data_IF_451250337068
#
_entry.id   IF_451250337068
#
_cell.length_a   1.000
_cell.length_b   1.000
_cell.length_c   1.000
_cell.angle_alpha   90.00
_cell.angle_beta   90.00
_cell.angle_gamma   90.00
#
_symmetry.space_group_name_H-M   'P 1'
#
loop_
_entity.id
_entity.type
_entity.pdbx_description
1 polymer ?
2 non-polymer ?
3 non-polymer ?
4 water ?
#
# COMPACT_ATOMS: atom_id res chain seq x y z
N UNK A 1 -3.51 10.23 -2.35
CA UNK A 1 -2.23 9.60 -2.04
C UNK A 1 -2.44 8.45 -1.03
N UNK A 2 -2.23 7.21 -1.47
CA UNK A 2 -2.28 6.07 -0.54
C UNK A 2 -0.92 5.37 -0.37
N UNK A 3 0.15 6.12 -0.53
CA UNK A 3 1.46 5.57 -0.35
C UNK A 3 1.82 5.43 1.16
N UNK A 4 2.55 4.37 1.53
CA UNK A 4 3.13 4.30 2.89
C UNK A 4 3.94 5.57 3.25
N UNK A 5 4.05 5.85 4.53
CA UNK A 5 4.85 6.95 4.99
C UNK A 5 6.30 6.79 4.49
N UNK A 6 6.88 7.91 4.06
CA UNK A 6 8.25 7.98 3.53
C UNK A 6 8.46 7.45 2.10
N UNK A 7 7.37 7.03 1.48
CA UNK A 7 7.30 6.76 0.06
C UNK A 7 6.53 7.92 -0.66
N UNK A 8 7.00 8.28 -1.87
CA UNK A 8 6.38 9.30 -2.71
C UNK A 8 5.45 8.64 -3.76
N UNK A 9 4.32 9.29 -3.97
CA UNK A 9 3.26 8.82 -4.81
C UNK A 9 3.46 9.41 -6.21
N UNK A 10 3.35 8.55 -7.24
CA UNK A 10 3.28 9.01 -8.64
C UNK A 10 2.65 7.92 -9.48
N UNK A 11 1.50 8.22 -10.05
CA UNK A 11 0.84 7.27 -10.91
C UNK A 11 0.26 6.16 -10.06
N UNK A 12 0.44 4.90 -10.49
CA UNK A 12 0.00 3.72 -9.76
C UNK A 12 1.09 3.18 -8.85
N UNK A 13 2.09 3.99 -8.55
CA UNK A 13 3.27 3.48 -7.86
C UNK A 13 3.69 4.37 -6.72
N UNK A 14 4.49 3.81 -5.82
CA UNK A 14 5.12 4.59 -4.75
C UNK A 14 6.61 4.44 -4.97
N UNK A 15 7.39 5.47 -4.73
CA UNK A 15 8.86 5.41 -4.86
C UNK A 15 9.56 5.88 -3.56
N UNK A 16 10.76 5.37 -3.33
CA UNK A 16 11.58 5.80 -2.22
C UNK A 16 13.09 5.74 -2.49
N UNK A 17 13.71 6.91 -2.27
CA UNK A 17 15.11 7.12 -2.48
C UNK A 17 15.89 6.85 -1.19
N UNK A 18 16.96 6.06 -1.31
CA UNK A 18 17.86 5.78 -0.20
C UNK A 18 19.25 6.40 -0.55
N UNK A 19 19.64 7.42 0.20
CA UNK A 19 20.90 8.17 0.05
C UNK A 19 22.10 7.49 0.75
N UNK A 20 22.42 6.29 0.29
CA UNK A 20 23.40 5.45 0.92
C UNK A 20 24.10 4.73 -0.24
N UNK A 21 25.40 4.89 -0.33
CA UNK A 21 26.18 4.08 -1.23
C UNK A 21 26.12 2.60 -0.93
N UNK A 22 25.81 1.78 -1.93
CA UNK A 22 25.91 0.34 -1.74
C UNK A 22 26.03 -0.37 -3.09
N UNK A 23 26.23 -1.70 -3.09
CA UNK A 23 26.31 -2.46 -4.35
C UNK A 23 24.92 -2.65 -4.92
N UNK A 24 24.84 -3.00 -6.20
CA UNK A 24 23.57 -3.35 -6.77
C UNK A 24 22.88 -4.51 -6.07
N UNK A 25 23.57 -5.61 -5.84
CA UNK A 25 22.96 -6.73 -5.18
C UNK A 25 22.40 -6.40 -3.80
N UNK A 26 23.16 -5.62 -3.01
CA UNK A 26 22.59 -5.15 -1.74
C UNK A 26 21.39 -4.22 -1.88
N UNK A 27 21.50 -3.28 -2.80
CA UNK A 27 20.39 -2.43 -3.10
C UNK A 27 19.15 -3.22 -3.49
N UNK A 28 19.34 -4.24 -4.32
CA UNK A 28 18.23 -5.10 -4.73
C UNK A 28 17.60 -5.83 -3.54
N UNK A 29 18.43 -6.48 -2.76
CA UNK A 29 18.03 -7.18 -1.51
C UNK A 29 17.28 -6.19 -0.59
N UNK A 30 17.77 -4.95 -0.43
CA UNK A 30 17.15 -3.99 0.47
C UNK A 30 15.74 -3.60 0.01
N UNK A 31 15.63 -3.21 -1.27
CA UNK A 31 14.30 -2.85 -1.84
C UNK A 31 13.24 -3.98 -1.66
N UNK A 32 13.62 -5.18 -2.06
CA UNK A 32 12.73 -6.29 -2.00
C UNK A 32 12.31 -6.59 -0.55
N UNK A 33 13.18 -6.31 0.41
CA UNK A 33 12.88 -6.64 1.82
C UNK A 33 11.70 -5.82 2.36
N UNK A 34 11.31 -4.73 1.69
CA UNK A 34 10.06 -4.00 2.05
C UNK A 34 8.75 -4.62 1.58
N UNK A 35 8.83 -5.66 0.73
CA UNK A 35 7.64 -6.29 0.13
C UNK A 35 6.69 -6.80 1.18
N UNK A 36 5.43 -6.89 0.80
CA UNK A 36 4.37 -7.36 1.68
C UNK A 36 3.37 -8.30 0.97
N UNK A 37 3.47 -9.58 1.28
CA UNK A 37 2.72 -10.66 0.70
C UNK A 37 1.25 -10.62 1.14
N UNK A 38 0.97 -10.07 2.32
CA UNK A 38 -0.41 -9.99 2.74
C UNK A 38 -1.27 -9.03 1.89
N UNK A 39 -0.65 -8.02 1.30
CA UNK A 39 -1.35 -7.11 0.40
C UNK A 39 -0.85 -7.16 -1.08
N UNK A 40 -0.07 -8.19 -1.41
CA UNK A 40 0.49 -8.41 -2.71
C UNK A 40 1.25 -7.18 -3.20
N UNK A 41 2.03 -6.58 -2.32
CA UNK A 41 2.79 -5.42 -2.63
C UNK A 41 4.20 -5.83 -2.88
N UNK A 42 4.65 -5.72 -4.13
CA UNK A 42 6.06 -5.96 -4.44
C UNK A 42 6.85 -4.64 -4.20
N UNK A 43 7.94 -4.72 -3.42
CA UNK A 43 8.93 -3.66 -3.38
C UNK A 43 10.16 -4.18 -4.10
N UNK A 44 10.76 -3.35 -4.95
CA UNK A 44 11.87 -3.79 -5.77
C UNK A 44 12.63 -2.53 -6.23
N UNK A 45 13.78 -2.72 -6.84
CA UNK A 45 14.50 -1.60 -7.44
C UNK A 45 13.59 -1.07 -8.52
N UNK A 46 13.75 0.19 -8.79
CA UNK A 46 12.86 0.95 -9.66
C UNK A 46 13.02 0.42 -11.09
N UNK A 47 11.90 0.24 -11.75
CA UNK A 47 11.84 -0.01 -13.19
C UNK A 47 11.26 1.31 -13.86
N UNK A 48 11.71 1.58 -15.09
CA UNK A 48 11.46 2.86 -15.77
C UNK A 48 10.79 2.56 -17.14
N UNK A 49 9.57 3.04 -17.34
CA UNK A 49 8.80 2.66 -18.51
C UNK A 49 8.37 3.80 -19.45
N UNK A 50 8.85 5.00 -19.19
CA UNK A 50 8.56 6.18 -20.07
C UNK A 50 9.51 7.29 -19.70
N UNK A 51 9.59 8.27 -20.61
CA UNK A 51 10.38 9.45 -20.36
C UNK A 51 9.87 10.17 -19.14
N UNK A 52 8.59 10.13 -18.91
CA UNK A 52 7.93 10.72 -17.72
C UNK A 52 8.32 10.05 -16.39
N UNK A 53 8.35 8.72 -16.34
CA UNK A 53 8.83 8.09 -15.15
C UNK A 53 10.32 8.32 -14.95
N UNK A 54 11.10 8.29 -16.05
CA UNK A 54 12.51 8.59 -16.06
C UNK A 54 12.74 9.93 -15.37
N UNK A 55 12.08 10.99 -15.87
CA UNK A 55 12.22 12.36 -15.34
C UNK A 55 11.77 12.47 -13.87
N UNK A 56 10.65 11.78 -13.55
CA UNK A 56 10.14 11.75 -12.20
C UNK A 56 11.21 11.16 -11.26
N UNK A 57 11.81 10.02 -11.65
CA UNK A 57 12.75 9.32 -10.78
C UNK A 57 14.03 10.14 -10.69
N UNK A 58 14.51 10.63 -11.82
CA UNK A 58 15.72 11.44 -11.89
C UNK A 58 15.59 12.71 -10.99
N UNK A 59 14.52 13.47 -11.20
CA UNK A 59 14.30 14.69 -10.39
C UNK A 59 14.08 14.43 -8.90
N UNK A 60 13.42 13.32 -8.59
CA UNK A 60 13.24 12.93 -7.19
C UNK A 60 14.62 12.68 -6.53
N UNK A 61 15.46 11.87 -7.19
CA UNK A 61 16.79 11.59 -6.71
C UNK A 61 17.63 12.89 -6.52
N UNK A 62 17.70 13.69 -7.57
CA UNK A 62 18.57 14.86 -7.63
C UNK A 62 18.04 16.00 -6.75
N UNK A 63 16.74 16.01 -6.44
CA UNK A 63 16.17 16.99 -5.52
C UNK A 63 16.70 16.74 -4.12
N UNK A 64 17.09 15.51 -3.80
CA UNK A 64 17.71 15.20 -2.50
C UNK A 64 19.26 15.06 -2.51
N UNK A 65 19.82 14.43 -3.54
CA UNK A 65 21.24 14.06 -3.56
C UNK A 65 21.89 14.99 -4.56
N UNK A 66 22.69 15.92 -4.07
CA UNK A 66 23.41 16.79 -4.96
C UNK A 66 24.82 16.29 -5.23
N UNK A 67 25.25 15.16 -4.65
CA UNK A 67 26.59 14.58 -4.94
C UNK A 67 26.72 13.96 -6.36
N UNK A 68 27.91 14.05 -6.93
CA UNK A 68 28.24 13.38 -8.20
C UNK A 68 28.14 11.87 -7.91
N UNK A 69 27.49 11.11 -8.78
CA UNK A 69 27.33 9.69 -8.50
C UNK A 69 26.18 9.11 -9.31
N UNK A 70 25.79 7.88 -8.99
CA UNK A 70 24.84 7.15 -9.81
C UNK A 70 23.77 6.59 -8.89
N UNK A 71 22.69 6.13 -9.52
CA UNK A 71 21.53 5.58 -8.83
C UNK A 71 21.20 4.21 -9.44
N UNK A 72 21.26 3.17 -8.63
CA UNK A 72 20.93 1.84 -9.10
C UNK A 72 19.47 1.79 -9.53
N UNK A 73 19.22 1.12 -10.66
CA UNK A 73 17.85 0.73 -11.05
C UNK A 73 17.80 -0.80 -11.20
N UNK A 74 16.60 -1.37 -11.39
CA UNK A 74 16.39 -2.79 -11.38
C UNK A 74 16.72 -3.49 -12.69
N UNK A 75 17.66 -2.97 -13.47
CA UNK A 75 17.94 -3.47 -14.80
C UNK A 75 19.19 -4.26 -14.72
N UNK A 76 19.18 -5.43 -15.30
CA UNK A 76 20.36 -6.35 -15.26
C UNK A 76 20.37 -7.37 -16.39
N UNK A 77 21.55 -7.84 -16.75
CA UNK A 77 21.69 -8.85 -17.79
C UNK A 77 22.62 -10.02 -17.38
N UNK A 78 22.53 -10.38 -16.13
CA UNK A 78 23.20 -11.53 -15.58
C UNK A 78 22.83 -12.83 -16.29
N UNK A 79 21.55 -13.09 -16.50
CA UNK A 79 21.12 -14.37 -17.11
C UNK A 79 21.40 -14.49 -18.59
N UNK A 80 21.21 -13.37 -19.28
CA UNK A 80 21.37 -13.32 -20.70
C UNK A 80 22.12 -12.03 -21.05
N UNK A 81 23.42 -12.13 -21.27
CA UNK A 81 24.27 -11.02 -21.51
C UNK A 81 23.75 -10.24 -22.70
N UNK A 82 23.64 -8.93 -22.58
CA UNK A 82 23.15 -8.02 -23.64
C UNK A 82 21.63 -7.87 -23.70
N UNK A 83 20.88 -8.74 -23.01
CA UNK A 83 19.41 -8.74 -22.94
C UNK A 83 18.99 -8.34 -21.51
N UNK A 84 18.92 -7.06 -21.27
CA UNK A 84 18.58 -6.55 -19.95
C UNK A 84 17.09 -6.77 -19.65
N UNK A 85 16.81 -7.12 -18.38
CA UNK A 85 15.47 -7.36 -17.89
C UNK A 85 15.28 -6.57 -16.62
N UNK A 86 14.00 -6.29 -16.24
CA UNK A 86 13.70 -5.66 -14.96
C UNK A 86 13.52 -6.73 -13.89
N UNK A 87 14.08 -6.49 -12.69
CA UNK A 87 13.94 -7.45 -11.60
C UNK A 87 12.46 -7.61 -11.22
N UNK A 88 11.63 -6.56 -11.36
CA UNK A 88 10.22 -6.68 -11.04
C UNK A 88 9.35 -7.46 -12.04
N UNK A 89 9.98 -8.05 -13.03
CA UNK A 89 9.28 -8.86 -14.00
C UNK A 89 8.56 -8.07 -15.08
N UNK A 90 8.54 -6.75 -14.98
CA UNK A 90 7.94 -5.97 -16.05
C UNK A 90 8.83 -6.02 -17.30
N UNK A 91 8.22 -5.85 -18.48
CA UNK A 91 8.91 -5.92 -19.78
C UNK A 91 9.67 -4.63 -20.03
N UNK A 92 10.81 -4.75 -20.67
CA UNK A 92 11.62 -3.61 -21.06
C UNK A 92 11.02 -3.07 -22.36
N UNK A 93 10.55 -1.83 -22.33
CA UNK A 93 10.15 -1.13 -23.53
C UNK A 93 11.05 0.09 -23.70
N UNK A 94 10.76 1.12 -22.94
CA UNK A 94 11.61 2.31 -22.79
C UNK A 94 13.04 1.99 -22.32
N UNK A 95 14.01 2.60 -23.02
CA UNK A 95 15.41 2.68 -22.59
C UNK A 95 15.97 4.08 -22.79
N UNK A 96 17.02 4.41 -22.04
CA UNK A 96 17.74 5.69 -22.14
C UNK A 96 19.20 5.54 -21.89
N UNK A 97 19.77 4.65 -22.68
CA UNK A 97 21.19 4.36 -22.62
C UNK A 97 21.99 5.54 -23.02
N UNK A 98 22.96 5.87 -22.18
CA UNK A 98 23.94 6.88 -22.51
C UNK A 98 24.72 6.40 -23.76
N UNK A 99 25.32 7.34 -24.47
CA UNK A 99 26.17 6.98 -25.61
C UNK A 99 27.24 6.03 -25.17
N UNK A 100 27.42 4.98 -25.97
CA UNK A 100 28.44 3.98 -25.78
C UNK A 100 28.08 2.93 -24.75
N UNK A 101 26.82 2.98 -24.31
CA UNK A 101 26.30 1.98 -23.35
C UNK A 101 25.10 1.19 -23.93
N UNK A 102 24.84 -0.03 -23.45
CA UNK A 102 25.62 -0.72 -22.44
C UNK A 102 26.83 -1.41 -23.08
N UNK A 103 28.02 -1.29 -22.49
CA UNK A 103 29.25 -1.81 -23.15
C UNK A 103 29.85 -3.02 -22.42
N UNK A 104 29.25 -3.46 -21.32
CA UNK A 104 29.73 -4.68 -20.62
C UNK A 104 31.25 -4.58 -20.36
N UNK A 105 31.66 -3.41 -19.92
CA UNK A 105 33.11 -3.11 -19.80
C UNK A 105 33.88 -4.17 -19.02
N UNK A 106 35.03 -4.59 -19.54
CA UNK A 106 35.85 -5.63 -18.92
C UNK A 106 35.11 -6.95 -18.81
N UNK A 107 34.17 -7.19 -19.72
CA UNK A 107 33.30 -8.36 -19.72
C UNK A 107 32.64 -8.57 -18.36
N UNK A 108 32.40 -7.49 -17.62
CA UNK A 108 31.96 -7.61 -16.25
C UNK A 108 30.96 -6.59 -15.73
N UNK A 109 30.09 -6.07 -16.58
CA UNK A 109 29.07 -5.14 -16.16
C UNK A 109 27.66 -5.61 -16.49
N UNK A 110 26.92 -6.06 -15.45
CA UNK A 110 25.60 -6.59 -15.68
C UNK A 110 24.47 -5.77 -15.02
N UNK A 111 24.77 -4.58 -14.55
CA UNK A 111 23.86 -3.93 -13.62
C UNK A 111 23.66 -2.48 -14.00
N UNK A 112 22.39 -2.12 -14.15
CA UNK A 112 22.02 -0.80 -14.64
C UNK A 112 21.91 0.29 -13.59
N UNK A 113 22.20 1.55 -13.99
CA UNK A 113 22.18 2.70 -13.07
C UNK A 113 21.98 3.96 -13.88
N UNK A 114 21.33 4.98 -13.30
CA UNK A 114 21.33 6.37 -13.85
C UNK A 114 22.70 6.93 -13.55
N UNK A 115 23.25 7.70 -14.48
CA UNK A 115 24.24 8.71 -14.16
C UNK A 115 23.55 9.96 -13.60
N UNK A 116 24.29 10.79 -12.87
CA UNK A 116 23.79 12.07 -12.37
C UNK A 116 23.70 13.12 -13.50
N UNK A 117 24.30 12.81 -14.65
CA UNK A 117 24.31 13.68 -15.83
C UNK A 117 23.25 13.33 -16.85
N UNK A 118 22.99 14.31 -17.72
CA UNK A 118 22.09 14.20 -18.86
C UNK A 118 20.71 13.54 -18.58
N UNK A 119 19.98 14.09 -17.63
CA UNK A 119 18.66 13.59 -17.29
C UNK A 119 18.65 12.12 -16.82
N UNK A 120 19.80 11.61 -16.39
CA UNK A 120 19.91 10.30 -15.79
C UNK A 120 20.11 9.17 -16.79
N UNK A 121 20.85 9.45 -17.85
CA UNK A 121 21.13 8.46 -18.86
C UNK A 121 21.80 7.22 -18.26
N UNK A 122 21.47 6.06 -18.82
CA UNK A 122 21.80 4.79 -18.19
C UNK A 122 23.20 4.30 -18.52
N UNK A 123 23.87 3.72 -17.53
CA UNK A 123 25.11 3.01 -17.75
C UNK A 123 24.96 1.61 -17.13
N UNK A 124 25.69 0.63 -17.68
CA UNK A 124 25.85 -0.65 -17.02
C UNK A 124 27.16 -0.62 -16.24
N UNK A 125 27.13 -1.22 -15.06
CA UNK A 125 28.29 -1.23 -14.21
C UNK A 125 28.42 -2.59 -13.52
N UNK A 126 29.42 -2.73 -12.69
CA UNK A 126 29.79 -4.03 -12.21
C UNK A 126 29.27 -4.29 -10.79
N UNK A 127 29.52 -5.51 -10.32
CA UNK A 127 29.12 -5.94 -8.99
C UNK A 127 29.98 -5.32 -7.88
N UNK A 128 31.07 -4.69 -8.21
CA UNK A 128 31.86 -4.07 -7.18
C UNK A 128 31.62 -2.54 -7.06
N UNK A 129 30.89 -1.96 -8.01
CA UNK A 129 30.58 -0.55 -8.02
C UNK A 129 29.57 -0.25 -6.93
N UNK A 130 29.62 0.99 -6.47
CA UNK A 130 28.72 1.51 -5.46
C UNK A 130 27.96 2.66 -6.00
N UNK A 131 26.71 2.76 -5.58
CA UNK A 131 25.81 3.83 -5.97
C UNK A 131 24.68 3.93 -4.95
N UNK A 132 23.95 5.04 -5.03
CA UNK A 132 22.71 5.19 -4.27
C UNK A 132 21.59 4.33 -4.95
N UNK A 133 20.41 4.27 -4.34
CA UNK A 133 19.38 3.44 -4.94
C UNK A 133 18.02 3.96 -4.68
N UNK A 134 17.07 3.47 -5.48
CA UNK A 134 15.68 3.81 -5.40
C UNK A 134 14.79 2.56 -5.55
N UNK A 135 13.81 2.47 -4.66
CA UNK A 135 12.85 1.40 -4.62
C UNK A 135 11.53 1.89 -5.11
N UNK A 136 10.71 0.94 -5.53
CA UNK A 136 9.42 1.21 -6.10
C UNK A 136 8.45 0.13 -5.62
N UNK A 137 7.24 0.56 -5.32
CA UNK A 137 6.19 -0.38 -5.00
C UNK A 137 5.32 -0.65 -6.22
N UNK A 138 4.97 -1.91 -6.41
CA UNK A 138 4.05 -2.35 -7.46
C UNK A 138 2.95 -3.15 -6.80
N UNK A 139 1.74 -2.73 -7.03
CA UNK A 139 0.54 -3.36 -6.45
C UNK A 139 0.08 -4.49 -7.36
N UNK A 140 0.49 -5.73 -6.98
CA UNK A 140 0.28 -6.89 -7.83
C UNK A 140 -1.00 -7.61 -7.39
N UNK B 1 -4.07 6.56 -7.37
CA UNK B 1 -4.55 5.37 -6.67
C UNK B 1 -3.40 4.44 -6.46
N UNK B 2 -2.89 4.50 -5.27
CA UNK B 2 -1.83 3.60 -4.88
C UNK B 2 -2.33 2.48 -3.91
N UNK B 3 -3.62 2.14 -3.95
CA UNK B 3 -4.14 1.01 -3.12
C UNK B 3 -3.77 -0.35 -3.70
N UNK B 4 -3.57 -1.32 -2.82
CA UNK B 4 -3.39 -2.73 -3.24
C UNK B 4 -4.54 -3.21 -4.07
N UNK B 5 -4.27 -4.18 -4.96
CA UNK B 5 -5.34 -4.68 -5.80
C UNK B 5 -6.47 -5.30 -4.94
N UNK B 6 -7.71 -5.12 -5.40
CA UNK B 6 -8.96 -5.50 -4.73
C UNK B 6 -9.31 -4.63 -3.55
N UNK B 7 -8.56 -3.54 -3.36
CA UNK B 7 -8.89 -2.52 -2.36
C UNK B 7 -9.27 -1.23 -3.07
N UNK B 8 -10.28 -0.52 -2.57
CA UNK B 8 -10.76 0.76 -3.13
C UNK B 8 -10.10 1.94 -2.41
N UNK B 9 -9.71 2.95 -3.16
CA UNK B 9 -9.09 4.17 -2.67
C UNK B 9 -10.12 5.26 -2.36
N UNK B 10 -9.91 5.97 -1.25
CA UNK B 10 -10.71 7.14 -0.91
C UNK B 10 -9.99 7.95 0.16
N UNK B 11 -9.58 9.16 -0.17
CA UNK B 11 -8.84 9.97 0.78
C UNK B 11 -7.48 9.37 1.06
N UNK B 12 -7.06 9.41 2.30
CA UNK B 12 -5.80 8.80 2.64
C UNK B 12 -5.92 7.31 3.03
N UNK B 13 -6.96 6.64 2.60
CA UNK B 13 -7.20 5.26 3.00
C UNK B 13 -7.57 4.37 1.82
N UNK B 14 -7.45 3.06 2.06
CA UNK B 14 -7.97 2.03 1.18
C UNK B 14 -8.97 1.22 1.98
N UNK B 15 -10.02 0.75 1.32
CA UNK B 15 -11.13 0.07 1.93
C UNK B 15 -11.37 -1.20 1.11
N UNK B 16 -11.84 -2.25 1.76
CA UNK B 16 -12.19 -3.45 1.10
C UNK B 16 -13.33 -4.16 1.82
N UNK B 17 -14.38 -4.44 1.04
CA UNK B 17 -15.60 -5.10 1.51
C UNK B 17 -15.50 -6.61 1.23
N UNK B 18 -15.70 -7.40 2.29
CA UNK B 18 -15.74 -8.84 2.22
C UNK B 18 -17.19 -9.37 2.31
N UNK B 19 -17.67 -10.00 1.25
CA UNK B 19 -19.03 -10.37 1.09
C UNK B 19 -19.22 -11.78 1.66
N UNK B 20 -18.99 -11.92 2.98
CA UNK B 20 -19.02 -13.23 3.66
C UNK B 20 -19.49 -12.96 5.04
N UNK B 21 -20.52 -13.71 5.47
CA UNK B 21 -20.99 -13.68 6.83
C UNK B 21 -19.98 -14.28 7.79
N UNK B 22 -19.76 -13.57 8.90
CA UNK B 22 -18.94 -14.08 9.96
C UNK B 22 -19.16 -13.28 11.25
N UNK B 23 -18.51 -13.70 12.35
CA UNK B 23 -18.59 -13.00 13.64
C UNK B 23 -17.68 -11.74 13.67
N UNK B 24 -17.99 -10.85 14.58
CA UNK B 24 -17.19 -9.62 14.70
C UNK B 24 -15.73 -9.91 14.98
N UNK B 25 -15.49 -10.84 15.94
CA UNK B 25 -14.11 -11.21 16.35
C UNK B 25 -13.35 -11.78 15.17
N UNK B 26 -14.02 -12.62 14.37
CA UNK B 26 -13.40 -13.19 13.17
C UNK B 26 -13.13 -12.17 12.11
N UNK B 27 -14.07 -11.25 11.94
CA UNK B 27 -13.86 -10.16 11.00
C UNK B 27 -12.71 -9.25 11.40
N UNK B 28 -12.57 -9.06 12.71
CA UNK B 28 -11.52 -8.23 13.27
C UNK B 28 -10.17 -8.83 12.89
N UNK B 29 -10.03 -10.12 13.16
CA UNK B 29 -8.80 -10.81 12.84
C UNK B 29 -8.51 -10.78 11.34
N UNK B 30 -9.55 -11.04 10.51
CA UNK B 30 -9.34 -11.10 9.10
C UNK B 30 -8.85 -9.75 8.57
N UNK B 31 -9.37 -8.65 9.07
CA UNK B 31 -8.92 -7.33 8.63
C UNK B 31 -7.53 -7.05 9.11
N UNK B 32 -7.22 -7.43 10.31
CA UNK B 32 -5.90 -7.11 10.86
C UNK B 32 -4.84 -7.92 10.11
N UNK B 33 -5.23 -9.07 9.60
CA UNK B 33 -4.34 -9.95 8.88
C UNK B 33 -3.77 -9.38 7.56
N UNK B 34 -4.31 -8.26 7.08
CA UNK B 34 -3.85 -7.57 5.87
C UNK B 34 -2.85 -6.48 6.17
N UNK B 35 -2.42 -6.38 7.45
CA UNK B 35 -1.38 -5.40 7.82
C UNK B 35 0.00 -5.76 7.20
N UNK B 36 0.85 -4.75 7.03
CA UNK B 36 2.18 -4.89 6.44
C UNK B 36 3.17 -4.07 7.28
N UNK B 37 3.89 -4.71 8.17
CA UNK B 37 4.73 -4.00 9.12
C UNK B 37 5.89 -3.25 8.38
N UNK B 38 6.40 -3.85 7.28
CA UNK B 38 7.54 -3.23 6.60
C UNK B 38 7.19 -1.92 5.97
N UNK B 39 5.90 -1.74 5.65
CA UNK B 39 5.39 -0.51 5.11
C UNK B 39 4.57 0.30 6.07
N UNK B 40 4.62 -0.06 7.31
CA UNK B 40 3.89 0.62 8.36
C UNK B 40 2.43 0.79 8.06
N UNK B 41 1.86 -0.22 7.40
CA UNK B 41 0.47 -0.22 7.04
C UNK B 41 -0.32 -1.03 8.10
N UNK B 42 -1.33 -0.41 8.68
CA UNK B 42 -2.18 -1.06 9.64
C UNK B 42 -3.52 -1.32 9.00
N UNK B 43 -3.92 -2.58 8.95
CA UNK B 43 -5.23 -2.94 8.41
C UNK B 43 -6.13 -3.26 9.59
N UNK B 44 -7.39 -2.88 9.48
CA UNK B 44 -8.31 -3.06 10.59
C UNK B 44 -9.75 -3.01 10.14
N UNK B 45 -10.67 -3.39 11.03
CA UNK B 45 -12.07 -3.10 10.71
C UNK B 45 -12.20 -1.59 10.50
N UNK B 46 -13.09 -1.21 9.57
CA UNK B 46 -13.32 0.19 9.24
C UNK B 46 -13.66 1.08 10.46
N UNK B 47 -12.99 2.22 10.51
CA UNK B 47 -13.39 3.25 11.45
C UNK B 47 -14.01 4.40 10.66
N UNK B 48 -14.99 5.10 11.24
CA UNK B 48 -15.81 6.10 10.48
C UNK B 48 -15.80 7.48 11.15
N UNK B 49 -15.31 8.51 10.43
CA UNK B 49 -15.04 9.81 11.04
C UNK B 49 -15.82 11.01 10.51
N UNK B 50 -16.74 10.79 9.61
CA UNK B 50 -17.52 11.90 9.06
C UNK B 50 -18.69 11.33 8.31
N UNK B 51 -19.69 12.16 8.07
CA UNK B 51 -20.85 11.76 7.28
C UNK B 51 -20.37 11.28 5.90
N UNK B 52 -19.35 11.95 5.32
CA UNK B 52 -18.84 11.54 4.03
C UNK B 52 -18.16 10.16 4.03
N UNK B 53 -17.42 9.82 5.08
CA UNK B 53 -16.84 8.49 5.15
C UNK B 53 -17.93 7.44 5.39
N UNK B 54 -18.92 7.77 6.25
CA UNK B 54 -20.11 6.92 6.41
C UNK B 54 -20.76 6.57 5.08
N UNK B 55 -21.08 7.60 4.29
CA UNK B 55 -21.73 7.48 3.00
C UNK B 55 -20.89 6.65 2.06
N UNK B 56 -19.60 6.92 2.03
CA UNK B 56 -18.68 6.19 1.22
C UNK B 56 -18.70 4.72 1.51
N UNK B 57 -18.52 4.36 2.78
CA UNK B 57 -18.51 3.00 3.23
C UNK B 57 -19.85 2.32 2.94
N UNK B 58 -20.92 2.99 3.30
CA UNK B 58 -22.28 2.51 3.00
C UNK B 58 -22.52 2.24 1.52
N UNK B 59 -22.22 3.21 0.68
CA UNK B 59 -22.46 3.06 -0.74
C UNK B 59 -21.58 2.04 -1.42
N UNK B 60 -20.37 1.83 -0.88
CA UNK B 60 -19.47 0.84 -1.44
C UNK B 60 -20.04 -0.54 -1.11
N UNK B 61 -20.35 -0.73 0.18
CA UNK B 61 -20.97 -1.96 0.61
C UNK B 61 -22.27 -2.30 -0.19
N UNK B 62 -23.23 -1.41 -0.19
CA UNK B 62 -24.54 -1.67 -0.80
C UNK B 62 -24.46 -1.65 -2.32
N UNK B 63 -23.37 -1.12 -2.89
CA UNK B 63 -23.11 -1.23 -4.32
C UNK B 63 -22.77 -2.69 -4.78
N UNK B 64 -22.24 -3.49 -3.87
CA UNK B 64 -21.84 -4.87 -4.09
C UNK B 64 -22.92 -5.83 -3.56
N UNK B 65 -23.39 -5.58 -2.35
CA UNK B 65 -24.26 -6.47 -1.59
C UNK B 65 -25.73 -6.07 -1.71
N UNK B 66 -26.53 -6.95 -2.28
CA UNK B 66 -27.95 -6.69 -2.42
C UNK B 66 -28.77 -7.34 -1.31
N UNK B 67 -28.18 -8.25 -0.54
CA UNK B 67 -28.86 -8.92 0.58
C UNK B 67 -29.11 -7.97 1.78
N UNK B 68 -30.27 -8.15 2.41
CA UNK B 68 -30.60 -7.55 3.69
C UNK B 68 -29.56 -8.08 4.71
N UNK B 69 -29.13 -7.22 5.61
CA UNK B 69 -28.15 -7.63 6.57
C UNK B 69 -27.33 -6.47 7.11
N UNK B 70 -26.37 -6.83 7.93
CA UNK B 70 -25.54 -5.85 8.59
C UNK B 70 -24.06 -5.94 8.14
N UNK B 71 -23.29 -4.91 8.49
CA UNK B 71 -21.87 -4.75 8.15
C UNK B 71 -21.08 -4.41 9.42
N UNK B 72 -20.26 -5.31 9.86
CA UNK B 72 -19.39 -5.06 10.99
C UNK B 72 -18.47 -3.90 10.70
N UNK B 73 -18.26 -3.08 11.72
CA UNK B 73 -17.27 -2.04 11.73
C UNK B 73 -16.47 -2.12 13.00
N UNK B 74 -15.40 -1.34 13.11
CA UNK B 74 -14.49 -1.50 14.20
C UNK B 74 -14.82 -0.84 15.50
N UNK B 75 -16.11 -0.60 15.71
CA UNK B 75 -16.61 0.06 16.92
C UNK B 75 -17.04 -0.98 17.99
N UNK B 76 -16.62 -0.76 19.23
CA UNK B 76 -16.87 -1.74 20.28
C UNK B 76 -16.77 -1.15 21.69
N UNK B 77 -17.47 -1.80 22.64
CA UNK B 77 -17.38 -1.33 24.04
C UNK B 77 -17.09 -2.43 24.99
N UNK B 78 -16.45 -3.49 24.47
CA UNK B 78 -16.07 -4.69 25.17
C UNK B 78 -15.30 -4.37 26.50
N UNK B 79 -14.41 -3.37 26.47
CA UNK B 79 -13.54 -3.12 27.60
C UNK B 79 -14.02 -2.07 28.54
N UNK B 80 -15.17 -1.48 28.25
CA UNK B 80 -15.74 -0.40 29.07
C UNK B 80 -17.18 -0.17 28.60
N UNK B 81 -18.07 -0.95 29.17
CA UNK B 81 -19.47 -0.99 28.79
C UNK B 81 -20.05 0.40 28.65
N UNK B 82 -20.70 0.66 27.53
CA UNK B 82 -21.26 1.99 27.27
C UNK B 82 -20.38 2.97 26.54
N UNK B 83 -19.06 2.75 26.58
CA UNK B 83 -18.12 3.64 25.90
C UNK B 83 -17.53 3.03 24.65
N UNK B 84 -18.14 3.35 23.51
CA UNK B 84 -17.76 2.77 22.24
C UNK B 84 -16.52 3.46 21.67
N UNK B 85 -15.50 2.67 21.38
CA UNK B 85 -14.25 3.12 20.81
C UNK B 85 -13.95 2.34 19.48
N UNK B 86 -12.96 2.83 18.72
CA UNK B 86 -12.48 2.13 17.56
C UNK B 86 -11.28 1.23 17.84
N UNK B 87 -11.30 0.02 17.28
CA UNK B 87 -10.20 -0.91 17.38
C UNK B 87 -8.88 -0.29 16.88
N UNK B 88 -8.96 0.63 15.93
CA UNK B 88 -7.74 1.15 15.33
C UNK B 88 -7.15 2.33 16.11
N UNK B 89 -7.71 2.61 17.29
CA UNK B 89 -7.25 3.73 18.08
C UNK B 89 -7.67 5.13 17.71
N UNK B 90 -8.36 5.32 16.58
CA UNK B 90 -8.73 6.66 16.13
C UNK B 90 -9.81 7.23 17.08
N UNK B 91 -9.93 8.55 17.10
CA UNK B 91 -10.82 9.21 18.06
C UNK B 91 -12.29 9.05 17.65
N UNK B 92 -13.17 9.10 18.64
CA UNK B 92 -14.59 8.82 18.48
C UNK B 92 -15.54 10.03 18.20
N UNK B 93 -15.22 10.87 17.30
CA UNK B 93 -16.16 12.00 17.13
C UNK B 93 -17.44 11.78 16.34
N UNK B 94 -17.41 10.87 15.38
CA UNK B 94 -18.60 10.64 14.59
C UNK B 94 -19.36 9.45 15.14
N UNK B 95 -20.67 9.60 15.22
CA UNK B 95 -21.59 8.49 15.51
C UNK B 95 -22.77 8.55 14.56
N UNK B 96 -23.39 7.37 14.34
CA UNK B 96 -24.62 7.34 13.60
C UNK B 96 -25.55 6.27 14.15
N UNK B 97 -25.93 6.41 15.43
CA UNK B 97 -26.74 5.35 16.10
C UNK B 97 -28.17 5.34 15.53
N UNK B 98 -28.70 4.12 15.22
CA UNK B 98 -30.12 3.93 14.89
C UNK B 98 -30.97 4.29 16.09
N UNK B 99 -32.22 4.65 15.89
CA UNK B 99 -33.11 4.98 17.02
C UNK B 99 -33.19 3.78 17.95
N UNK B 100 -33.05 4.00 19.25
CA UNK B 100 -33.07 2.95 20.23
C UNK B 100 -31.70 2.24 20.49
N UNK B 101 -30.65 2.67 19.79
CA UNK B 101 -29.32 2.04 19.87
C UNK B 101 -28.34 3.12 20.40
N UNK B 102 -27.26 2.72 21.09
CA UNK B 102 -26.98 1.32 21.49
C UNK B 102 -27.75 0.89 22.77
N UNK B 103 -28.24 -0.34 22.83
CA UNK B 103 -29.07 -0.76 23.99
C UNK B 103 -28.50 -1.89 24.77
N UNK B 104 -27.28 -2.35 24.41
CA UNK B 104 -26.64 -3.46 25.12
C UNK B 104 -27.60 -4.59 25.43
N UNK B 105 -28.36 -5.03 24.43
CA UNK B 105 -29.44 -5.99 24.64
C UNK B 105 -28.97 -7.28 25.29
N UNK B 106 -29.72 -7.74 26.27
CA UNK B 106 -29.44 -8.88 27.10
C UNK B 106 -28.05 -8.83 27.72
N UNK B 107 -27.59 -7.60 27.96
CA UNK B 107 -26.30 -7.30 28.54
C UNK B 107 -25.16 -8.02 27.80
N UNK B 108 -25.29 -8.14 26.49
CA UNK B 108 -24.29 -8.91 25.72
C UNK B 108 -23.95 -8.31 24.33
N UNK B 109 -24.17 -7.01 24.11
CA UNK B 109 -23.95 -6.46 22.77
C UNK B 109 -22.87 -5.40 22.84
N UNK B 110 -21.69 -5.76 22.40
CA UNK B 110 -20.56 -4.87 22.45
C UNK B 110 -19.88 -4.55 21.15
N UNK B 111 -20.50 -4.93 20.03
CA UNK B 111 -19.83 -4.80 18.73
C UNK B 111 -20.68 -4.02 17.75
N UNK B 112 -20.12 -3.01 17.12
CA UNK B 112 -20.85 -2.16 16.22
C UNK B 112 -21.01 -2.64 14.77
N UNK B 113 -22.11 -2.24 14.14
CA UNK B 113 -22.38 -2.66 12.76
C UNK B 113 -23.33 -1.66 12.10
N UNK B 114 -23.16 -1.41 10.79
CA UNK B 114 -24.21 -0.77 9.97
C UNK B 114 -25.36 -1.64 9.72
N UNK B 115 -26.54 -1.09 9.77
CA UNK B 115 -27.72 -1.75 9.22
C UNK B 115 -27.70 -1.47 7.71
N UNK B 116 -28.45 -2.24 6.92
CA UNK B 116 -28.55 -1.97 5.49
C UNK B 116 -29.51 -0.84 5.11
N UNK B 117 -30.19 -0.29 6.10
CA UNK B 117 -31.17 0.79 5.97
C UNK B 117 -30.67 2.11 6.62
N UNK B 118 -31.39 3.20 6.36
CA UNK B 118 -31.13 4.50 6.98
C UNK B 118 -29.72 4.99 6.87
N UNK B 119 -29.18 4.90 5.66
CA UNK B 119 -27.84 5.37 5.39
C UNK B 119 -26.76 4.63 6.16
N UNK B 120 -27.05 3.41 6.67
CA UNK B 120 -26.09 2.61 7.38
C UNK B 120 -26.09 2.85 8.89
N UNK B 121 -27.22 3.31 9.43
CA UNK B 121 -27.38 3.57 10.86
C UNK B 121 -26.88 2.39 11.69
N UNK B 122 -26.23 2.74 12.79
CA UNK B 122 -25.47 1.75 13.58
C UNK B 122 -26.30 1.05 14.68
N UNK B 123 -25.96 -0.21 14.85
CA UNK B 123 -26.50 -1.07 15.91
C UNK B 123 -25.29 -1.67 16.70
N UNK B 124 -25.49 -1.95 18.01
CA UNK B 124 -24.60 -2.80 18.79
C UNK B 124 -25.18 -4.19 18.75
N UNK B 125 -24.34 -5.18 18.50
CA UNK B 125 -24.81 -6.56 18.43
C UNK B 125 -23.84 -7.42 19.20
N UNK B 126 -24.07 -8.74 19.19
CA UNK B 126 -23.36 -9.63 20.09
C UNK B 126 -22.24 -10.36 19.34
N UNK B 127 -21.46 -11.05 20.15
CA UNK B 127 -20.38 -11.90 19.67
C UNK B 127 -20.84 -13.13 18.90
N UNK B 128 -22.11 -13.50 18.98
CA UNK B 128 -22.65 -14.65 18.24
C UNK B 128 -23.24 -14.28 16.92
N UNK B 129 -23.59 -13.01 16.73
CA UNK B 129 -24.26 -12.58 15.54
C UNK B 129 -23.28 -12.68 14.35
N UNK B 130 -23.86 -12.72 13.15
CA UNK B 130 -23.09 -12.71 11.94
C UNK B 130 -23.48 -11.54 11.04
N UNK B 131 -22.49 -11.04 10.33
CA UNK B 131 -22.58 -9.91 9.47
C UNK B 131 -21.43 -9.95 8.46
N UNK B 132 -21.59 -9.19 7.39
CA UNK B 132 -20.52 -8.95 6.41
C UNK B 132 -19.54 -7.99 7.07
N UNK B 133 -18.43 -7.71 6.41
CA UNK B 133 -17.45 -6.84 6.98
C UNK B 133 -16.62 -6.01 6.01
N UNK B 134 -16.09 -4.93 6.55
CA UNK B 134 -15.32 -3.96 5.76
C UNK B 134 -13.99 -3.64 6.47
N UNK B 135 -12.88 -3.81 5.75
CA UNK B 135 -11.56 -3.47 6.27
C UNK B 135 -11.08 -2.10 5.71
N UNK B 136 -10.15 -1.49 6.43
CA UNK B 136 -9.58 -0.20 6.05
C UNK B 136 -8.08 -0.21 6.34
N UNK B 137 -7.29 0.32 5.40
CA UNK B 137 -5.86 0.52 5.56
C UNK B 137 -5.53 1.91 6.06
N UNK B 138 -4.61 1.98 7.06
CA UNK B 138 -4.13 3.24 7.56
C UNK B 138 -2.64 3.22 7.41
N UNK B 139 -2.10 4.20 6.67
CA UNK B 139 -0.68 4.28 6.39
C UNK B 139 -0.08 5.12 7.50
N UNK B 140 0.41 4.46 8.55
CA UNK B 140 0.95 5.19 9.74
C UNK B 140 2.33 5.77 9.46
#
# INVERSE_FOLDING_TARGET
>A
NQCPTDWEAEGDHCYRFFNTLTTWENAHHECVSYSCSTLNVRSDLVSVHSAAEQAYVFNYWRGIDSQAGQLWIGLYDKYNEGDFIWTDGSKVGYTKWAGGQPDNWNNAEDYGQFRHTEGGAWNDNSAAAQAKYMCKLTFE
>B
NQCPTDWEAEGDHCYRFFNTLTTWENAHHECVSYSCSTLNVRSDLVSVHSAAEQAYVFNYWRGIDSQAGQLWIGLYDKYNEGDFIWTDGSKVGYTKWAGGQPDNWNNAEDYGQFRHTEGGAWNDNSAAAQAKYMCKLTFE
#
